data_IF_029474325367
#
_entry.id   IF_029474325367
#
_cell.length_a   1.000
_cell.length_b   1.000
_cell.length_c   1.000
_cell.angle_alpha   90.00
_cell.angle_beta   90.00
_cell.angle_gamma   90.00
#
_symmetry.space_group_name_H-M   'P 1'
#
loop_
_entity.id
_entity.type
_entity.pdbx_description
1 polymer ?
#
# COMPACT_ATOMS: atom_id res chain seq x y z
N UNK A 1 -4.91 -15.13 -4.13
CA UNK A 1 -5.40 -14.36 -3.36
C UNK A 1 -6.49 -13.93 -3.08
N UNK A 2 -6.57 -13.76 -2.17
CA UNK A 2 -8.13 -13.16 -1.38
C UNK A 2 -7.90 -11.97 -0.33
N UNK A 3 -8.06 -11.06 -1.13
CA UNK A 3 -8.08 -9.35 -1.02
C UNK A 3 -9.66 -9.64 -0.10
N UNK A 4 -9.78 -9.12 0.99
CA UNK A 4 -11.03 -8.99 1.91
C UNK A 4 -11.91 -7.61 0.88
N UNK A 5 -13.01 -7.91 0.55
CA UNK A 5 -13.10 -6.21 -0.34
C UNK A 5 -13.93 -5.24 0.57
N UNK A 6 -13.94 -5.32 2.15
CA UNK A 6 -14.37 -4.45 2.93
C UNK A 6 -12.77 -3.46 3.21
N UNK A 7 -11.97 -4.26 3.12
CA UNK A 7 -10.23 -3.80 3.41
C UNK A 7 -9.77 -2.72 2.22
N UNK A 8 -10.47 -3.10 0.93
CA UNK A 8 -10.08 -2.31 -0.57
C UNK A 8 -11.06 -1.31 0.07
N UNK A 9 -12.28 -1.06 0.33
CA UNK A 9 -13.34 -0.38 0.81
C UNK A 9 -12.98 1.02 1.43
N UNK A 10 -12.08 0.21 2.39
CA UNK A 10 -11.53 1.27 3.70
C UNK A 10 -10.53 1.91 3.32
N UNK A 11 -9.45 1.19 2.97
CA UNK A 11 -8.23 1.95 2.03
C UNK A 11 -8.78 2.81 1.11
N UNK A 12 -9.25 2.49 -0.26
CA UNK A 12 -9.96 4.03 -1.00
C UNK A 12 -10.97 5.03 0.32
N UNK A 13 -11.67 4.64 1.54
CA UNK A 13 -12.23 6.09 2.34
C UNK A 13 -11.09 6.81 2.66
N UNK A 14 -10.30 6.04 3.17
CA UNK A 14 -8.73 6.59 3.67
C UNK A 14 -8.12 7.49 3.03
N UNK A 15 -8.06 6.95 1.83
CA UNK A 15 -7.08 7.67 0.53
C UNK A 15 -8.17 8.89 -0.12
N UNK A 16 -9.35 9.16 0.21
CA UNK A 16 -10.19 10.03 -0.12
C UNK A 16 -10.43 9.83 -1.92
N UNK A 17 -10.10 8.45 -2.33
CA UNK A 17 -10.32 8.41 -3.75
C UNK A 17 -10.40 6.91 -4.18
N UNK A 18 -11.34 6.57 -5.25
CA UNK A 18 -11.42 5.57 -5.22
C UNK A 18 -9.63 4.52 -5.63
N UNK A 19 -9.72 3.24 -5.33
CA UNK A 19 -8.24 2.31 -5.57
C UNK A 19 -8.96 1.21 -5.30
N UNK A 20 -8.50 0.71 -6.40
CA UNK A 20 -8.74 -1.28 -7.34
C UNK A 20 -7.43 -1.90 -6.68
N UNK A 21 -7.06 -3.09 -6.16
CA UNK A 21 -6.17 -4.22 -5.91
C UNK A 21 -5.61 -4.43 -6.95
N UNK A 22 -4.25 -4.04 -7.35
CA UNK A 22 -3.65 -5.02 -8.86
C UNK A 22 -2.71 -5.87 -7.92
N UNK A 23 -2.51 -6.35 -6.83
CA UNK A 23 -1.39 -7.31 -6.30
C UNK A 23 -1.15 -7.35 -4.95
N UNK A 24 -0.85 -8.36 -4.18
CA UNK A 24 -0.02 -8.49 -2.90
C UNK A 24 1.32 -8.45 -3.12
N UNK A 25 1.73 -7.55 -1.99
CA UNK A 25 3.51 -7.82 -1.73
C UNK A 25 3.71 -9.20 -0.58
N UNK A 26 4.19 -10.33 -1.07
CA UNK A 26 4.59 -11.93 -0.85
C UNK A 26 5.56 -11.94 0.61
N UNK A 27 6.08 -10.82 1.07
CA UNK A 27 6.79 -10.87 2.53
C UNK A 27 5.64 -10.58 3.35
N UNK A 28 5.00 -9.56 3.06
CA UNK A 28 4.40 -8.63 4.68
C UNK A 28 2.96 -8.68 3.97
N UNK A 29 2.14 -9.34 2.79
CA UNK A 29 1.12 -9.56 2.66
C UNK A 29 0.13 -8.76 2.28
N UNK A 30 0.72 -7.47 2.21
CA UNK A 30 -0.03 -6.22 2.34
C UNK A 30 -0.67 -6.09 0.66
N UNK A 31 -2.28 -5.58 0.75
CA UNK A 31 -2.84 -5.28 -0.63
C UNK A 31 -2.00 -3.84 -1.21
N UNK A 32 -1.45 -4.24 -2.65
CA UNK A 32 -1.13 -3.39 -3.75
C UNK A 32 -2.35 -2.87 -4.18
N UNK A 33 -2.70 -1.73 -4.15
CA UNK A 33 -3.60 -1.05 -4.65
C UNK A 33 -2.78 0.19 -5.77
N UNK A 34 -3.77 -0.05 -7.13
CA UNK A 34 -3.70 1.07 -7.99
C UNK A 34 -4.53 2.38 -7.92
N UNK A 35 -4.57 3.77 -7.21
CA UNK A 35 -5.54 5.18 -7.44
C UNK A 35 -5.75 5.14 -8.31
N UNK A 36 -7.19 6.15 -8.36
CA UNK A 36 -7.15 7.25 -9.48
C UNK A 36 -6.54 8.12 -10.17
N UNK A 37 -5.43 8.78 -9.16
CA UNK A 37 -4.79 9.11 -9.53
C UNK A 37 -3.47 8.60 -10.27
N UNK A 38 -3.00 7.22 -10.66
CA UNK A 38 -2.10 6.14 -11.15
C UNK A 38 -0.84 5.90 -9.51
N UNK A 39 -1.12 6.78 -8.62
CA UNK A 39 -0.55 5.65 -7.66
C UNK A 39 -0.42 4.32 -7.45
N UNK A 40 0.54 3.88 -7.04
CA UNK A 40 0.81 2.42 -6.33
C UNK A 40 1.01 2.91 -4.98
N UNK A 41 0.25 2.05 -4.38
CA UNK A 41 -0.05 2.08 -2.75
C UNK A 41 0.20 0.93 -2.24
N UNK A 42 0.97 0.35 -0.80
CA UNK A 42 0.84 -0.66 -0.17
C UNK A 42 -0.04 -0.07 1.17
N UNK A 43 -1.22 -1.33 1.11
CA UNK A 43 -2.20 -1.25 2.27
C UNK A 43 -1.94 -2.70 3.27
N UNK A 44 -2.35 -2.37 4.78
CA UNK A 44 -2.34 -3.42 5.33
C UNK A 44 -2.50 -2.75 6.97
N UNK A 45 -1.84 -3.91 7.59
CA UNK A 45 -2.34 -3.78 9.25
C UNK A 45 -1.55 -2.60 10.04
N UNK A 46 -0.21 -2.35 9.04
CA UNK A 46 0.88 -0.98 9.62
C UNK A 46 0.31 -0.17 8.95
N UNK A 47 -0.70 0.31 8.03
CA UNK A 47 -1.04 1.44 7.56
C UNK A 47 -1.24 1.19 5.55
N UNK A 48 -1.09 2.59 5.39
CA UNK A 48 -1.22 2.89 3.90
C UNK A 48 0.14 3.70 3.54
N UNK A 49 0.88 3.51 2.53
CA UNK A 49 1.92 4.30 2.18
C UNK A 49 1.85 4.18 0.54
N UNK A 50 2.48 5.54 0.02
CA UNK A 50 2.46 5.64 -1.54
C UNK A 50 4.03 5.28 -1.74
N UNK A 51 3.89 4.79 -3.12
CA UNK A 51 5.01 4.19 -3.79
C UNK A 51 5.57 4.40 -4.52
N UNK A 52 5.40 6.19 -4.91
CA UNK A 52 6.00 6.49 -6.46
C UNK A 52 7.13 7.21 -6.44
N UNK A 53 7.25 7.60 -7.55
CA UNK A 53 9.04 7.91 -8.15
C UNK A 53 10.01 7.28 -6.55
N UNK A 54 10.38 5.86 -6.86
CA UNK A 54 11.49 5.13 -5.95
C UNK A 54 10.67 4.13 -5.31
N UNK A 55 10.18 3.53 -5.77
CA UNK A 55 9.52 1.85 -5.78
C UNK A 55 10.60 1.43 -5.06
N UNK A 56 12.11 1.35 -5.33
CA UNK A 56 12.98 0.47 -5.31
C UNK A 56 13.24 0.62 -3.76
N UNK A 57 13.85 1.95 -3.70
CA UNK A 57 14.01 2.68 -2.15
C UNK A 57 12.99 2.11 -1.46
N UNK A 58 11.89 2.00 -1.95
CA UNK A 58 11.23 1.87 -0.67
C UNK A 58 11.07 0.59 -0.31
N UNK A 59 10.57 -0.62 -1.46
CA UNK A 59 11.17 -2.40 -1.09
C UNK A 59 12.30 -2.16 -0.56
N UNK A 60 13.35 -0.95 -0.76
CA UNK A 60 14.74 -1.92 -0.03
C UNK A 60 14.54 -1.10 1.45
N UNK A 61 14.01 0.05 2.08
CA UNK A 61 13.52 0.34 3.14
C UNK A 61 12.92 -0.56 3.86
N UNK A 62 11.90 -1.08 3.20
CA UNK A 62 11.07 -2.10 3.76
C UNK A 62 11.84 -3.55 3.88
N UNK A 63 12.40 -4.15 3.09
CA UNK A 63 13.42 -5.48 3.51
C UNK A 63 14.39 -5.19 4.30
N UNK A 64 15.04 -4.05 4.72
CA UNK A 64 15.97 -3.21 5.51
C UNK A 64 15.64 -2.89 6.98
N UNK A 65 13.92 -2.75 7.08
CA UNK A 65 13.32 -2.09 8.39
C UNK A 65 13.49 -1.04 8.66
N UNK A 66 13.86 -0.34 7.52
CA UNK A 66 14.24 1.63 7.78
C UNK A 66 13.47 2.37 7.62
N UNK A 67 12.06 1.84 7.78
CA UNK A 67 10.93 2.86 7.33
C UNK A 67 10.60 3.53 8.21
N UNK A 68 10.15 4.81 7.74
CA UNK A 68 10.21 6.63 8.29
C UNK A 68 8.66 6.50 9.02
N UNK A 69 8.81 6.15 10.39
CA UNK A 69 7.65 5.88 11.31
C UNK A 69 7.22 7.14 11.74
N UNK A 70 7.45 8.42 11.12
CA UNK A 70 6.51 9.49 11.37
C UNK A 70 5.47 9.93 11.08
N UNK A 71 4.59 8.98 10.38
CA UNK A 71 3.08 9.27 9.90
C UNK A 71 2.53 7.98 11.09
N UNK A 72 2.72 7.63 12.29
CA UNK A 72 1.56 7.39 12.96
C UNK A 72 0.97 7.71 13.54
#
# INVERSE_FOLDING_TARGET
MRLYPPNVRSYARQLGMPAVPIGIALVTEESVLLAENGDIIFAGDAGMQRVGNGFAAAVKAFVSGTWDKRFL
#
